data_IF_366326010592
#
_entry.id   IF_366326010592
#
_cell.length_a   1.000
_cell.length_b   1.000
_cell.length_c   1.000
_cell.angle_alpha   90.00
_cell.angle_beta   90.00
_cell.angle_gamma   90.00
#
_symmetry.space_group_name_H-M   'P 1'
#
loop_
_entity.id
_entity.type
_entity.pdbx_description
1 polymer ?
#
# COMPACT_ATOMS: atom_id res chain seq x y z
N UNK A 1 -15.42 14.71 21.94
CA UNK A 1 -16.26 14.28 21.34
C UNK A 1 -17.03 13.67 19.84
N UNK A 2 -15.92 14.36 18.39
CA UNK A 2 -16.64 13.68 17.78
C UNK A 2 -16.18 12.04 16.89
N UNK A 3 -15.52 11.46 17.96
CA UNK A 3 -15.02 10.05 17.38
C UNK A 3 -15.63 8.88 17.75
N UNK A 4 -16.54 9.76 18.99
CA UNK A 4 -17.34 8.14 19.47
C UNK A 4 -18.41 7.79 18.67
N UNK A 5 -18.43 8.65 17.64
CA UNK A 5 -19.78 8.76 16.26
C UNK A 5 -19.01 7.45 15.03
N UNK A 6 -17.96 7.32 15.58
CA UNK A 6 -16.85 6.37 14.56
C UNK A 6 -16.90 4.92 15.39
N UNK A 7 -17.17 4.51 16.22
CA UNK A 7 -17.11 3.57 17.10
C UNK A 7 -17.72 2.41 16.26
N UNK A 8 -18.57 2.59 15.84
CA UNK A 8 -19.71 1.29 14.71
C UNK A 8 -18.53 1.05 13.96
N UNK A 9 -17.55 1.43 13.35
CA UNK A 9 -16.31 1.17 12.32
C UNK A 9 -15.67 -0.47 13.04
N UNK A 10 -15.34 -0.53 14.03
CA UNK A 10 -14.93 -1.45 14.22
C UNK A 10 -15.58 -2.68 15.54
N UNK A 11 -16.78 -2.22 14.90
CA UNK A 11 -18.08 -3.61 15.42
C UNK A 11 -17.68 -4.97 14.38
N UNK A 12 -18.46 -6.17 15.33
CA UNK A 12 -18.36 -7.42 14.39
C UNK A 12 -19.28 -7.24 13.07
N UNK A 13 -20.77 -6.43 13.56
CA UNK A 13 -21.59 -6.22 12.57
C UNK A 13 -20.75 -5.41 11.01
N UNK A 14 -19.96 -4.79 11.10
CA UNK A 14 -19.76 -3.49 10.45
C UNK A 14 -18.66 -4.45 9.54
N UNK A 15 -17.44 -5.48 10.28
CA UNK A 15 -16.66 -6.52 9.58
C UNK A 15 -17.27 -7.18 8.73
N UNK A 16 -18.48 -7.88 9.12
CA UNK A 16 -18.93 -8.51 8.59
C UNK A 16 -19.73 -8.63 6.91
N UNK A 17 -20.35 -6.73 7.31
CA UNK A 17 -20.74 -6.42 6.13
C UNK A 17 -19.87 -5.84 5.08
N UNK A 18 -18.65 -5.18 5.61
CA UNK A 18 -17.03 -5.09 5.05
C UNK A 18 -16.48 -6.30 4.30
N UNK A 19 -16.65 -7.69 4.94
CA UNK A 19 -16.52 -8.82 4.26
C UNK A 19 -16.95 -9.29 3.21
N UNK A 20 -18.70 -9.55 3.25
CA UNK A 20 -19.75 -9.29 2.45
C UNK A 20 -19.53 -8.76 1.13
N UNK A 21 -19.54 -7.22 1.41
CA UNK A 21 -18.91 -6.32 0.15
C UNK A 21 -18.12 -6.39 -0.41
N UNK A 22 -17.08 -6.91 0.07
CA UNK A 22 -15.68 -7.29 -0.43
C UNK A 22 -15.86 -8.31 -1.29
N UNK A 23 -16.21 -9.32 -1.07
CA UNK A 23 -16.47 -10.89 -1.08
C UNK A 23 -17.07 -10.74 -2.57
N UNK A 24 -18.26 -10.02 -2.26
CA UNK A 24 -19.49 -9.24 -3.66
C UNK A 24 -18.34 -8.70 -4.76
N UNK A 25 -17.62 -8.19 -4.19
CA UNK A 25 -16.39 -6.90 -5.31
C UNK A 25 -15.74 -7.86 -6.04
N UNK A 26 -15.24 -8.72 -5.45
CA UNK A 26 -13.77 -10.31 -5.74
C UNK A 26 -14.51 -11.24 -6.79
N UNK A 27 -16.07 -11.57 -6.83
CA UNK A 27 -16.77 -12.35 -7.71
C UNK A 27 -16.97 -11.26 -8.34
N UNK A 28 -17.77 -9.90 -8.78
CA UNK A 28 -17.62 -8.63 -9.64
C UNK A 28 -16.33 -8.58 -10.40
N UNK A 29 -15.39 -8.95 -9.83
CA UNK A 29 -13.96 -8.67 -10.51
C UNK A 29 -13.57 -9.65 -11.37
N UNK A 30 -14.05 -10.90 -10.67
CA UNK A 30 -13.97 -11.81 -11.47
C UNK A 30 -14.75 -12.43 -12.51
N UNK A 31 -15.94 -11.68 -12.14
CA UNK A 31 -17.31 -12.37 -13.65
C UNK A 31 -17.50 -11.46 -14.81
N UNK A 32 -17.03 -10.04 -14.50
CA UNK A 32 -16.39 -8.34 -15.64
C UNK A 32 -14.86 -8.55 -15.53
N UNK A 33 -14.20 -9.36 -15.55
CA UNK A 33 -12.81 -9.61 -16.40
C UNK A 33 -12.66 -8.97 -17.46
N UNK A 34 -13.47 -9.52 -18.71
CA UNK A 34 -13.18 -9.19 -19.65
C UNK A 34 -13.78 -7.60 -20.11
N UNK A 35 -14.37 -7.39 -19.32
CA UNK A 35 -14.84 -5.43 -19.38
C UNK A 35 -14.31 -4.67 -18.36
N UNK A 36 -13.75 -5.76 -17.47
CA UNK A 36 -11.88 -4.55 -16.85
C UNK A 36 -11.25 -4.18 -17.95
N UNK A 37 -10.54 -5.56 -18.49
CA UNK A 37 -9.41 -5.50 -19.57
C UNK A 37 -9.73 -4.60 -20.71
N UNK A 38 -11.19 -4.49 -21.22
CA UNK A 38 -11.53 -3.53 -22.54
C UNK A 38 -11.34 -2.33 -21.70
N UNK A 39 -11.86 -2.22 -20.82
CA UNK A 39 -12.10 -0.72 -20.42
C UNK A 39 -10.58 -0.31 -19.67
N UNK A 40 -9.28 -1.21 -19.35
CA UNK A 40 -7.63 -0.71 -19.06
C UNK A 40 -7.40 -0.43 -20.85
N UNK A 41 -7.47 -1.09 -21.66
CA UNK A 41 -7.06 -0.81 -23.06
C UNK A 41 -7.63 0.30 -23.64
N UNK A 42 -8.48 0.72 -23.53
CA UNK A 42 -9.11 1.97 -23.59
C UNK A 42 -8.69 3.12 -22.97
N UNK A 43 -8.42 3.15 -22.02
CA UNK A 43 -7.91 3.97 -20.83
C UNK A 43 -6.37 4.34 -21.25
N UNK A 44 -5.60 2.66 -21.34
CA UNK A 44 -4.44 2.87 -21.64
C UNK A 44 -3.64 3.30 -23.23
N UNK A 45 -4.41 2.85 -24.19
CA UNK A 45 -4.42 3.97 -25.63
C UNK A 45 -4.69 4.91 -25.35
N UNK A 46 -5.54 5.59 -24.64
CA UNK A 46 -5.53 7.67 -24.47
C UNK A 46 -4.19 8.28 -23.57
N UNK A 47 -3.60 7.42 -23.09
CA UNK A 47 -2.29 7.79 -21.91
C UNK A 47 -1.11 8.55 -22.93
N UNK A 48 -1.21 7.97 -23.94
CA UNK A 48 -0.17 8.52 -24.78
C UNK A 48 -0.58 9.49 -25.99
N UNK A 49 -2.06 9.86 -25.98
CA UNK A 49 -2.44 10.55 -26.45
C UNK A 49 -2.94 12.10 -25.86
N UNK A 50 -3.60 12.07 -24.63
CA UNK A 50 -3.70 12.96 -23.64
C UNK A 50 -3.39 12.67 -22.26
N UNK A 51 -2.72 13.76 -21.94
CA UNK A 51 -1.70 14.08 -20.72
C UNK A 51 -2.42 14.48 -19.36
N UNK A 52 -4.10 14.55 -19.93
CA UNK A 52 -4.81 15.02 -19.03
C UNK A 52 -5.55 13.78 -18.04
N UNK A 53 -5.32 12.41 -18.78
CA UNK A 53 -5.33 11.12 -17.99
C UNK A 53 -4.15 10.71 -17.37
N UNK A 54 -2.92 11.28 -17.10
CA UNK A 54 -1.61 11.47 -16.54
C UNK A 54 -1.59 12.08 -15.06
N UNK A 55 -2.49 13.50 -15.26
CA UNK A 55 -2.98 14.51 -14.36
C UNK A 55 -4.29 13.87 -13.40
N UNK A 56 -5.25 12.84 -14.10
CA UNK A 56 -6.48 12.79 -13.40
C UNK A 56 -6.07 11.35 -12.17
N UNK A 57 -4.88 10.74 -13.02
CA UNK A 57 -4.44 9.45 -12.48
C UNK A 57 -3.64 9.98 -11.05
N UNK A 58 -2.66 10.50 -10.90
CA UNK A 58 -2.07 11.60 -10.00
C UNK A 58 -2.53 11.92 -8.79
N UNK A 59 -3.76 12.87 -9.38
CA UNK A 59 -4.83 13.16 -8.41
C UNK A 59 -5.71 11.75 -7.88
N UNK A 60 -6.25 10.89 -8.60
CA UNK A 60 -6.76 9.79 -7.60
C UNK A 60 -5.94 9.03 -6.99
N UNK A 61 -4.64 8.85 -6.93
CA UNK A 61 -3.17 8.02 -6.54
C UNK A 61 -3.29 9.69 -5.19
N UNK A 62 -3.33 10.54 -5.08
CA UNK A 62 -2.78 11.31 -3.82
C UNK A 62 -4.17 11.61 -3.09
N UNK A 63 -5.45 11.52 -3.53
CA UNK A 63 -6.63 11.33 -2.99
C UNK A 63 -6.43 10.16 -2.31
N UNK A 64 -6.43 8.87 -3.02
CA UNK A 64 -6.24 7.46 -2.31
C UNK A 64 -5.50 7.34 -1.15
N UNK A 65 -3.82 8.35 -1.63
CA UNK A 65 -2.95 8.09 -0.27
C UNK A 65 -3.50 8.82 0.88
N UNK A 66 -4.12 9.95 0.48
CA UNK A 66 -4.89 11.09 1.61
C UNK A 66 -5.63 10.89 2.66
N UNK A 67 -6.24 9.61 1.77
CA UNK A 67 -7.87 8.48 2.63
C UNK A 67 -6.86 7.55 3.44
N UNK A 68 -6.05 7.14 2.72
CA UNK A 68 -4.95 5.69 3.67
C UNK A 68 -4.11 6.42 4.55
N UNK A 69 -3.60 7.46 4.65
CA UNK A 69 -3.13 7.91 6.00
C UNK A 69 -4.37 8.70 7.14
N UNK A 70 -5.66 9.31 7.02
CA UNK A 70 -6.45 9.49 7.24
C UNK A 70 -6.88 8.17 8.17
N UNK A 71 -7.31 6.95 7.35
CA UNK A 71 -7.53 5.49 7.56
C UNK A 71 -6.51 5.78 9.25
N UNK A 72 -5.37 5.59 9.02
CA UNK A 72 -4.66 5.53 10.30
C UNK A 72 -4.76 6.29 11.39
N UNK A 73 -4.76 7.63 11.13
CA UNK A 73 -5.06 8.30 12.02
C UNK A 73 -6.18 8.36 12.91
N UNK A 74 -7.36 8.20 12.47
CA UNK A 74 -8.83 7.54 12.66
C UNK A 74 -8.90 6.77 13.69
N UNK A 75 -8.12 5.69 13.20
CA UNK A 75 -7.89 3.86 14.01
C UNK A 75 -7.25 4.60 15.05
N UNK A 76 -6.07 5.21 15.41
CA UNK A 76 -5.49 5.37 16.02
C UNK A 76 -5.94 6.11 17.26
N UNK A 77 -6.94 6.88 17.09
CA UNK A 77 -7.34 8.29 17.56
C UNK A 77 -8.28 7.41 17.96
N UNK A 78 -9.45 6.25 17.60
CA UNK A 78 -10.55 5.43 18.00
C UNK A 78 -10.39 4.55 19.08
N UNK A 79 -8.77 3.84 19.32
CA UNK A 79 -8.02 3.39 19.97
C UNK A 79 -7.82 3.98 21.47
N UNK A 80 -7.54 5.77 21.20
CA UNK A 80 -7.58 6.23 22.54
C UNK A 80 -5.77 6.99 22.33
N UNK A 81 -5.19 6.62 21.39
CA UNK A 81 -4.26 7.03 20.89
C UNK A 81 -3.79 8.41 20.25
N UNK A 82 -3.21 8.97 20.14
CA UNK A 82 -2.45 10.62 20.00
C UNK A 82 -1.82 10.44 18.62
N UNK A 83 -2.53 11.41 17.55
CA UNK A 83 -1.93 11.76 16.44
C UNK A 83 -0.72 12.90 16.44
N UNK A 84 0.42 13.05 16.56
CA UNK A 84 1.18 14.35 16.48
C UNK A 84 1.49 14.72 15.39
N UNK A 85 1.60 14.68 14.49
CA UNK A 85 1.31 15.13 13.27
C UNK A 85 1.02 14.21 12.23
N UNK A 86 0.46 14.93 10.70
CA UNK A 86 -0.01 14.25 9.51
C UNK A 86 0.54 15.71 8.51
N UNK A 87 1.46 15.34 7.39
CA UNK A 87 2.21 15.85 6.45
C UNK A 87 2.15 15.75 5.23
N UNK A 88 2.93 15.74 4.59
CA UNK A 88 3.37 15.58 3.30
C UNK A 88 4.93 15.66 2.90
N UNK A 89 5.58 14.33 2.40
CA UNK A 89 6.75 13.87 1.92
C UNK A 89 6.80 14.20 0.68
N UNK A 90 8.03 14.04 0.16
CA UNK A 90 8.36 13.71 -1.17
C UNK A 90 9.42 12.41 -0.92
N UNK A 91 9.38 11.29 -1.62
CA UNK A 91 9.61 10.27 -1.72
C UNK A 91 10.07 9.86 -3.53
N UNK A 92 11.45 9.51 -3.75
CA UNK A 92 12.18 9.62 -4.97
C UNK A 92 11.27 10.80 -5.93
N UNK A 93 10.87 11.42 -5.81
CA UNK A 93 10.17 13.03 -6.88
C UNK A 93 8.87 12.61 -6.52
N UNK A 94 8.38 11.41 -6.03
CA UNK A 94 7.35 11.52 -5.93
C UNK A 94 6.42 12.49 -4.59
N UNK A 95 5.19 13.30 -4.69
CA UNK A 95 4.55 13.34 -3.39
C UNK A 95 3.87 12.18 -2.61
N UNK A 96 4.27 12.20 -1.49
CA UNK A 96 3.05 11.23 -0.87
C UNK A 96 2.71 11.94 0.54
N UNK A 97 1.86 11.48 1.78
CA UNK A 97 1.64 11.54 2.80
C UNK A 97 2.18 10.96 3.85
N UNK A 98 2.19 11.44 5.08
CA UNK A 98 2.84 10.00 5.87
C UNK A 98 1.78 10.79 7.45
N UNK A 99 1.50 9.95 7.93
CA UNK A 99 0.59 10.48 9.47
C UNK A 99 1.60 9.35 10.75
N UNK A 100 1.80 10.61 11.77
CA UNK A 100 2.50 10.00 13.10
C UNK A 100 1.62 9.12 13.87
N UNK A 101 2.11 7.86 13.34
CA UNK A 101 1.32 6.48 14.05
C UNK A 101 2.40 6.16 15.24
N UNK A 102 3.12 6.48 15.90
CA UNK A 102 4.18 6.23 16.59
C UNK A 102 3.44 6.06 18.37
N UNK A 103 2.42 6.90 17.96
CA UNK A 103 1.62 6.39 19.81
C UNK A 103 0.91 4.94 20.02
N UNK A 104 0.78 4.40 18.62
CA UNK A 104 0.23 3.13 18.12
C UNK A 104 1.23 1.78 19.02
N UNK A 105 2.34 2.22 19.51
CA UNK A 105 3.22 1.32 20.20
C UNK A 105 2.54 1.20 21.96
N UNK A 106 1.79 2.25 21.82
CA UNK A 106 1.33 3.01 23.43
C UNK A 106 0.57 1.51 23.34
N UNK A 107 -0.36 1.48 22.75
CA UNK A 107 -2.10 0.75 22.86
C UNK A 107 -1.20 -0.78 23.42
N UNK A 108 -2.05 -1.66 24.30
CA UNK A 108 -2.22 -3.00 25.19
C UNK A 108 -2.27 -3.58 24.94
N UNK A 109 -3.47 -3.59 23.66
CA UNK A 109 -3.77 -4.90 22.79
C UNK A 109 -3.06 -5.03 21.42
N UNK A 110 -2.31 -5.69 21.43
CA UNK A 110 -1.80 -6.19 19.84
C UNK A 110 -2.69 -6.25 18.93
N UNK A 111 -3.79 -6.74 18.85
CA UNK A 111 -5.06 -7.07 17.88
C UNK A 111 -5.41 -5.12 17.35
N UNK A 112 -5.12 -4.52 17.84
CA UNK A 112 -5.55 -3.05 18.08
C UNK A 112 -4.26 -1.98 17.14
N UNK A 113 -3.00 -2.45 17.52
CA UNK A 113 -2.16 -2.17 16.76
C UNK A 113 -1.85 -2.50 15.24
N UNK A 114 -2.37 -4.28 15.35
CA UNK A 114 -2.71 -4.47 13.91
C UNK A 114 -3.50 -3.82 13.32
N UNK A 115 -4.75 -3.23 13.70
CA UNK A 115 -5.60 -2.29 12.79
C UNK A 115 -5.09 -1.63 12.53
N UNK A 116 -4.36 -0.80 13.25
CA UNK A 116 -4.06 0.52 13.45
C UNK A 116 -3.48 0.45 11.71
N UNK A 117 -2.39 -0.18 12.03
CA UNK A 117 -1.69 -0.50 10.43
C UNK A 117 -2.56 -1.13 9.24
N UNK A 118 -3.41 -1.63 9.41
CA UNK A 118 -4.13 -2.02 8.70
C UNK A 118 -5.16 -1.15 7.60
N UNK A 119 -5.16 -0.29 8.70
CA UNK A 119 -6.62 0.97 8.76
C UNK A 119 -6.38 1.27 7.18
N UNK A 120 -5.14 1.84 7.08
CA UNK A 120 -4.79 2.96 5.62
C UNK A 120 -5.02 1.50 4.35
N UNK A 121 -4.63 0.51 4.60
CA UNK A 121 -5.03 -0.62 3.24
C UNK A 121 -6.23 -0.84 3.52
N UNK A 122 -7.19 -1.22 4.16
CA UNK A 122 -7.98 -1.67 4.49
C UNK A 122 -9.00 -0.18 3.40
N UNK A 123 -8.53 1.03 3.75
CA UNK A 123 -8.70 2.26 3.00
C UNK A 123 -9.13 2.00 1.52
N UNK A 124 -7.59 1.99 1.35
CA UNK A 124 -7.63 1.62 -0.34
C UNK A 124 -8.02 0.56 -1.02
N UNK A 125 -8.08 -0.19 0.23
CA UNK A 125 -9.34 -1.81 -0.85
C UNK A 125 -10.82 -1.33 -0.95
N UNK A 126 -11.18 -0.23 0.15
CA UNK A 126 -12.44 0.02 0.02
C UNK A 126 -12.44 1.19 -1.20
N UNK A 127 -11.85 1.55 -1.49
CA UNK A 127 -11.60 2.49 -2.76
C UNK A 127 -11.40 1.94 -4.32
N UNK A 128 -10.61 1.15 -4.00
CA UNK A 128 -10.78 0.19 -5.19
C UNK A 128 -11.88 -0.36 -5.40
N UNK A 129 -12.50 -1.45 -4.37
CA UNK A 129 -14.14 -1.52 -4.51
C UNK A 129 -14.87 -0.59 -4.53
N UNK A 130 -14.70 0.68 -4.73
CA UNK A 130 -15.86 1.76 -4.57
C UNK A 130 -15.52 1.66 -6.44
N UNK A 131 -14.30 2.14 -6.98
CA UNK A 131 -14.17 2.82 -8.35
C UNK A 131 -14.58 1.11 -9.46
N UNK A 132 -14.39 0.02 -9.20
CA UNK A 132 -14.53 -1.34 -9.68
C UNK A 132 -16.45 -1.35 -9.58
N UNK A 133 -17.37 -0.84 -8.66
CA UNK A 133 -18.66 -0.77 -8.77
C UNK A 133 -18.90 0.56 -9.48
N UNK A 134 -18.56 1.70 -9.63
CA UNK A 134 -18.55 2.61 -9.95
C UNK A 134 -18.08 2.62 -12.06
N UNK A 135 -17.36 1.55 -12.22
CA UNK A 135 -16.75 1.47 -13.03
C UNK A 135 -17.85 0.43 -14.10
N UNK A 136 -18.58 -0.41 -13.39
CA UNK A 136 -19.35 -1.45 -13.67
C UNK A 136 -21.36 -0.49 -13.89
N UNK A 137 -20.98 0.88 -13.10
CA UNK A 137 -22.36 1.32 -13.28
C UNK A 137 -22.39 2.10 -14.18
N UNK A 138 -21.13 2.82 -14.66
CA UNK A 138 -20.95 3.93 -15.90
C UNK A 138 -21.28 2.92 -16.95
N UNK A 139 -22.01 4.26 -17.76
CA UNK A 139 -22.43 3.80 -19.21
C UNK A 139 -20.84 3.78 -20.52
N UNK A 140 -20.44 2.57 -20.98
CA UNK A 140 -19.73 2.85 -21.81
C UNK A 140 -19.32 4.01 -22.48
N UNK A 141 -17.61 4.01 -22.72
CA UNK A 141 -17.22 5.24 -23.02
C UNK A 141 -17.43 6.31 -22.63
N UNK A 142 -17.93 6.11 -21.04
CA UNK A 142 -17.85 7.92 -20.12
C UNK A 142 -17.34 8.01 -19.65
N UNK A 143 -16.91 9.56 -19.27
CA UNK A 143 -15.84 10.11 -18.23
C UNK A 143 -16.06 9.34 -17.11
N UNK A 144 -17.12 8.67 -17.01
CA UNK A 144 -17.59 8.30 -15.60
C UNK A 144 -16.68 7.07 -15.47
N UNK A 145 -16.60 6.14 -16.57
CA UNK A 145 -16.21 5.19 -16.80
C UNK A 145 -14.83 5.19 -16.87
N UNK A 146 -14.24 6.11 -17.57
CA UNK A 146 -12.87 6.20 -17.39
C UNK A 146 -11.95 7.08 -16.04
N UNK A 147 -12.94 7.60 -15.19
CA UNK A 147 -12.21 8.32 -13.73
C UNK A 147 -12.23 7.22 -12.79
N UNK A 148 -13.46 6.28 -12.78
CA UNK A 148 -14.04 4.97 -12.04
C UNK A 148 -12.73 4.35 -12.43
N UNK A 149 -12.26 3.82 -13.59
CA UNK A 149 -11.21 2.86 -13.95
C UNK A 149 -9.58 3.46 -13.45
N UNK A 150 -9.65 4.94 -13.62
CA UNK A 150 -8.27 5.59 -13.18
C UNK A 150 -8.07 5.49 -11.38
N UNK A 151 -9.28 5.07 -10.72
CA UNK A 151 -9.43 5.87 -9.56
C UNK A 151 -9.08 4.01 -8.53
N UNK A 152 -9.94 2.97 -9.35
CA UNK A 152 -9.60 1.73 -9.21
C UNK A 152 -7.68 1.12 -9.62
N UNK A 153 -7.47 1.40 -10.39
CA UNK A 153 -5.94 1.08 -10.72
C UNK A 153 -5.35 1.95 -9.58
N UNK A 154 -5.31 3.33 -9.58
CA UNK A 154 -4.60 4.02 -8.78
C UNK A 154 -4.48 3.25 -7.22
N UNK A 155 -6.22 2.82 -6.73
CA UNK A 155 -6.02 2.07 -5.49
C UNK A 155 -4.93 0.92 -5.59
N UNK A 156 -5.50 -0.06 -6.71
CA UNK A 156 -5.02 -1.45 -6.87
C UNK A 156 -3.92 -0.98 -6.87
N UNK A 157 -2.95 -0.10 -7.06
CA UNK A 157 -1.66 -0.03 -7.18
C UNK A 157 -1.19 0.11 -5.98
N UNK A 158 -1.41 1.57 -4.84
CA UNK A 158 -1.07 1.61 -3.79
C UNK A 158 -1.24 0.62 -3.23
N UNK A 159 -2.20 -0.07 -3.19
CA UNK A 159 -2.36 -1.49 -2.09
C UNK A 159 -0.93 -2.11 -2.38
N UNK A 160 -1.15 -2.85 -4.02
CA UNK A 160 0.26 -3.67 -4.52
C UNK A 160 1.13 -3.39 -3.10
N UNK A 161 1.79 -1.58 -3.73
CA UNK A 161 2.84 -1.35 -3.06
C UNK A 161 2.97 -1.36 -1.39
N UNK A 162 1.84 -0.97 -0.81
CA UNK A 162 2.04 -1.11 0.56
C UNK A 162 1.57 -2.32 1.08
N UNK A 163 1.15 -3.38 0.39
CA UNK A 163 1.06 -4.77 1.68
C UNK A 163 2.18 -5.15 1.16
N UNK A 164 3.26 -5.32 0.40
CA UNK A 164 4.38 -5.75 0.34
C UNK A 164 5.11 -5.91 1.55
N UNK A 165 4.93 -7.24 2.39
CA UNK A 165 5.86 -7.22 3.41
C UNK A 165 7.15 -7.12 3.13
N UNK A 166 7.92 -6.70 2.05
CA UNK A 166 9.45 -6.90 1.95
C UNK A 166 10.32 -5.26 1.96
N UNK A 167 9.29 -4.35 1.68
CA UNK A 167 9.40 -3.25 2.09
C UNK A 167 8.81 -2.73 3.25
N UNK A 168 9.75 -1.76 3.72
CA UNK A 168 9.85 -0.74 4.54
C UNK A 168 8.29 0.30 4.91
N UNK A 169 7.06 -0.32 4.19
CA UNK A 169 5.57 0.15 3.91
C UNK A 169 4.67 -0.78 4.85
N UNK A 170 3.68 -0.45 4.73
CA UNK A 170 2.66 -0.88 5.93
C UNK A 170 2.25 -2.70 5.78
N UNK A 171 2.61 -3.08 4.97
CA UNK A 171 2.91 -5.04 4.97
C UNK A 171 3.96 -5.02 6.08
N UNK A 172 5.13 -4.50 6.10
CA UNK A 172 5.94 -4.95 6.96
C UNK A 172 5.90 -4.45 8.19
N UNK A 173 5.26 -3.65 8.47
CA UNK A 173 5.00 -2.89 9.95
C UNK A 173 3.65 -3.84 10.52
N UNK A 174 2.89 -4.13 9.22
CA UNK A 174 1.63 -5.18 9.54
C UNK A 174 2.08 -6.66 10.29
N UNK A 175 3.77 -7.42 9.73
CA UNK A 175 4.22 -8.29 9.96
C UNK A 175 4.59 -7.64 11.44
N UNK A 176 5.47 -7.01 11.35
CA UNK A 176 5.79 -6.27 12.99
C UNK A 176 5.08 -6.52 13.71
N UNK A 177 3.55 -6.16 13.73
CA UNK A 177 2.63 -5.96 14.35
C UNK A 177 2.27 -7.50 14.92
N UNK A 178 1.91 -8.22 13.84
CA UNK A 178 1.43 -9.66 13.82
C UNK A 178 2.41 -10.83 14.63
N UNK A 179 3.69 -10.52 14.25
CA UNK A 179 4.85 -10.75 15.13
C UNK A 179 5.30 -10.61 15.98
N UNK A 180 5.30 -9.21 16.97
CA UNK A 180 5.38 -8.52 17.96
C UNK A 180 6.60 -8.51 17.77
N UNK A 181 7.77 -8.77 16.69
CA UNK A 181 9.16 -8.51 16.80
C UNK A 181 9.40 -7.41 16.06
N UNK A 182 9.65 -5.99 16.95
CA UNK A 182 10.01 -4.91 16.38
C UNK A 182 11.72 -5.14 15.65
N UNK A 183 11.80 -3.76 14.78
CA UNK A 183 12.87 -3.92 14.17
C UNK A 183 13.12 -5.56 13.38
N UNK A 184 12.28 -5.78 12.76
CA UNK A 184 11.90 -6.82 12.34
C UNK A 184 13.32 -7.06 10.82
N UNK A 185 13.73 -6.29 10.29
CA UNK A 185 14.31 -6.39 9.42
C UNK A 185 15.83 -6.29 10.13
N UNK A 186 16.33 -5.23 10.82
CA UNK A 186 17.33 -5.37 11.45
C UNK A 186 17.60 -7.20 12.40
N UNK A 187 16.92 -7.21 13.00
CA UNK A 187 17.26 -8.52 13.82
C UNK A 187 17.71 -9.63 13.07
N UNK A 188 16.39 -9.28 11.86
CA UNK A 188 16.76 -11.07 10.82
C UNK A 188 18.18 -10.51 10.20
N UNK A 189 19.05 -9.67 9.80
CA UNK A 189 20.16 -9.82 9.89
C UNK A 189 21.03 -10.27 10.63
N UNK A 190 21.00 -9.70 11.98
CA UNK A 190 22.03 -9.68 13.03
C UNK A 190 21.46 -11.02 13.50
N UNK A 191 20.74 -11.33 13.29
CA UNK A 191 20.50 -13.42 13.50
C UNK A 191 21.62 -13.93 12.51
N UNK A 192 21.51 -13.50 10.92
CA UNK A 192 22.18 -14.47 10.50
C UNK A 192 23.78 -14.00 10.84
N UNK A 193 24.42 -12.59 11.05
CA UNK A 193 25.74 -12.45 11.57
C UNK A 193 26.19 -13.24 12.79
N UNK A 194 25.15 -13.70 13.44
CA UNK A 194 25.70 -14.09 14.91
C UNK A 194 25.86 -15.77 14.13
N UNK A 195 24.97 -16.07 13.69
CA UNK A 195 25.22 -17.39 13.17
C UNK A 195 26.53 -17.84 12.61
N UNK A 196 26.95 -16.82 11.09
CA UNK A 196 28.57 -16.57 10.46
C UNK A 196 29.56 -16.51 11.94
N UNK A 197 29.76 -15.68 12.91
CA UNK A 197 30.48 -15.56 13.68
C UNK A 197 30.36 -17.03 15.15
N UNK A 198 29.28 -17.64 14.85
CA UNK A 198 29.08 -18.76 15.35
C UNK A 198 28.82 -18.38 17.30
N UNK A 199 28.18 -17.23 17.58
CA UNK A 199 27.91 -16.58 18.58
C UNK A 199 26.32 -17.14 18.91
N UNK A 200 26.19 -17.28 20.03
CA UNK A 200 24.36 -18.02 20.43
C UNK A 200 23.54 -16.58 20.57
N UNK A 201 22.15 -16.97 19.51
CA UNK A 201 21.84 -16.19 19.01
C UNK A 201 20.73 -15.56 20.46
N UNK A 202 20.66 -14.52 20.71
CA UNK A 202 19.87 -14.26 21.73
C UNK A 202 18.55 -14.41 21.71
N UNK A 203 18.17 -14.15 20.23
CA UNK A 203 16.63 -14.39 20.00
C UNK A 203 15.94 -15.45 20.31
N UNK A 204 14.82 -14.99 20.68
CA UNK A 204 13.89 -16.45 21.32
C UNK A 204 13.85 -17.34 19.86
N UNK A 205 13.35 -18.55 20.39
CA UNK A 205 13.54 -19.93 19.95
C UNK A 205 11.84 -19.44 18.84
N UNK A 206 10.86 -19.18 19.41
CA UNK A 206 9.43 -18.90 18.58
C UNK A 206 10.27 -17.78 17.84
N UNK A 207 10.87 -16.69 17.64
CA UNK A 207 11.23 -15.34 16.69
C UNK A 207 12.42 -15.74 16.18
N UNK A 208 13.31 -17.09 15.77
CA UNK A 208 14.00 -17.41 14.75
C UNK A 208 13.60 -17.99 13.66
N UNK A 209 12.48 -19.08 13.44
CA UNK A 209 12.07 -19.16 12.27
C UNK A 209 11.78 -18.34 11.20
N UNK A 210 10.90 -16.87 12.04
CA UNK A 210 10.43 -15.40 11.46
C UNK A 210 11.82 -14.61 10.27
N UNK A 211 12.54 -14.95 11.56
CA UNK A 211 13.80 -14.11 11.41
C UNK A 211 14.72 -14.97 9.94
N UNK A 212 14.53 -16.08 10.37
CA UNK A 212 15.19 -17.01 9.12
C UNK A 212 14.89 -16.77 7.91
N UNK A 213 13.61 -16.58 7.83
CA UNK A 213 13.37 -16.86 6.50
C UNK A 213 12.48 -15.40 6.10
N UNK A 214 12.15 -14.39 7.05
CA UNK A 214 12.52 -13.01 6.48
C UNK A 214 14.04 -12.37 5.78
N UNK A 215 15.03 -12.71 6.72
CA UNK A 215 15.93 -12.14 5.70
C UNK A 215 16.70 -12.63 4.14
N UNK A 216 16.40 -13.82 4.18
CA UNK A 216 17.05 -14.20 2.39
C UNK A 216 15.90 -13.77 1.70
N UNK A 217 14.35 -13.29 1.93
CA UNK A 217 13.66 -12.86 1.19
C UNK A 217 13.85 -11.42 1.24
N UNK A 218 13.89 -10.87 2.08
CA UNK A 218 13.91 -8.98 2.08
C UNK A 218 15.12 -8.95 1.15
N UNK A 219 16.15 -9.91 1.66
CA UNK A 219 17.22 -9.20 0.44
C UNK A 219 17.24 -10.04 -0.75
N UNK A 220 16.56 -10.79 -1.39
CA UNK A 220 16.53 -11.44 -2.89
C UNK A 220 15.60 -10.23 -3.14
N UNK A 221 14.51 -9.75 -2.67
CA UNK A 221 13.41 -8.79 -3.13
C UNK A 221 13.95 -7.77 -3.18
N UNK A 222 14.88 -7.31 -2.19
CA UNK A 222 15.61 -5.76 -2.67
C UNK A 222 17.02 -5.88 -3.60
N UNK A 223 17.44 -7.44 -4.12
CA UNK A 223 18.06 -6.98 -5.18
C UNK A 223 17.89 -6.84 -6.82
N UNK A 224 16.85 -7.50 -6.33
CA UNK A 224 15.47 -7.70 -7.55
C UNK A 224 15.10 -6.20 -8.01
N UNK A 225 14.51 -5.63 -7.08
CA UNK A 225 14.35 -4.08 -7.62
C UNK A 225 15.09 -3.45 -7.17
N UNK A 226 16.35 -3.18 -6.63
CA UNK A 226 17.30 -2.47 -7.21
C UNK A 226 17.90 -2.82 -8.62
N UNK A 227 18.30 -3.88 -9.26
CA UNK A 227 18.64 -4.41 -10.17
C UNK A 227 17.79 -4.22 -11.41
N UNK A 228 15.86 -4.23 -11.33
CA UNK A 228 15.30 -3.58 -12.10
C UNK A 228 15.34 -2.18 -12.14
N UNK A 229 15.69 -1.17 -10.96
CA UNK A 229 15.69 -0.12 -11.26
C UNK A 229 16.79 0.38 -12.01
N UNK A 230 18.30 0.09 -11.43
CA UNK A 230 18.84 0.33 -12.47
C UNK A 230 18.85 -0.12 -13.91
N UNK A 231 18.97 -1.22 -13.83
CA UNK A 231 18.37 -1.68 -15.47
C UNK A 231 17.47 -0.45 -16.43
N UNK A 232 16.37 -0.49 -15.67
CA UNK A 232 15.06 0.25 -15.77
C UNK A 232 15.58 2.24 -16.45
N UNK A 233 16.34 2.75 -15.30
CA UNK A 233 17.43 4.07 -15.14
C UNK A 233 18.40 4.08 -16.58
N UNK A 234 18.83 2.92 -16.73
CA UNK A 234 20.24 2.74 -17.55
C UNK A 234 19.64 2.48 -19.08
N UNK A 235 18.80 2.10 -19.22
CA UNK A 235 18.02 1.75 -20.37
C UNK A 235 17.42 3.27 -21.01
N UNK A 236 16.58 3.95 -19.69
CA UNK A 236 15.96 5.29 -20.01
C UNK A 236 17.30 6.47 -20.38
N UNK A 237 17.91 6.47 -19.86
CA UNK A 237 19.27 7.51 -19.70
C UNK A 237 19.78 7.03 -21.09
N UNK A 238 19.84 5.81 -21.72
CA UNK A 238 20.39 4.96 -23.11
C UNK A 238 19.66 5.80 -24.17
N UNK A 239 18.39 5.89 -23.80
CA UNK A 239 17.44 6.38 -25.12
C UNK A 239 17.22 7.83 -24.64
N UNK A 240 17.36 8.92 -23.55
CA UNK A 240 17.64 10.40 -23.68
C UNK A 240 17.99 10.74 -23.82
N UNK A 241 19.53 10.77 -23.63
CA UNK A 241 20.89 11.10 -23.86
C UNK A 241 21.37 11.77 -25.00
N UNK A 242 21.42 10.48 -26.02
CA UNK A 242 21.21 10.79 -27.33
C UNK A 242 20.62 11.50 -28.01
N UNK A 243 18.87 11.75 -27.18
CA UNK A 243 18.02 13.19 -27.96
C UNK A 243 18.68 14.19 -27.56
N UNK A 244 19.17 14.31 -26.11
CA UNK A 244 19.50 15.61 -25.19
C UNK A 244 20.69 16.32 -26.17
N UNK A 245 21.56 15.43 -26.34
CA UNK A 245 23.09 15.53 -27.02
C UNK A 245 22.78 16.28 -28.92
N UNK A 246 21.45 15.94 -29.09
CA UNK A 246 21.12 16.13 -30.36
C UNK A 246 20.64 17.73 -30.43
N UNK A 247 20.32 17.89 -29.29
CA UNK A 247 19.80 19.81 -28.56
C UNK A 247 20.90 20.48 -28.59
N UNK A 248 22.52 20.29 -28.24
CA UNK A 248 23.33 20.93 -28.10
C UNK A 248 24.26 21.46 -29.32
#
# INVERSE_FOLDING_TARGET
>A
ESIDKLRWIWTRGFGFLLCFFLGQTVFLWLAYATDIVSAHQQVWGDFTTAPTNLLKLGFATMLTIFLHELGHAFTLKHFGGVVPEIGLLFMCFMPGMYTNTSDQYSLVKRKQRVLVVAAGVIVQIVIWALGLWLLLASPPQSLMQQNSYLLMSAALVTVVLNLNPLNAFDGYYLLVAMTGINNLRRRSLEFYFDLFRRQPSPEKTSDQAILAIYAPLSIIYTVLVLGYMLWFMGNWIGEFLPVVLNWI
#
